data_IF_468907056033
#
_entry.id   IF_468907056033
#
_cell.length_a   1.000
_cell.length_b   1.000
_cell.length_c   1.000
_cell.angle_alpha   90.00
_cell.angle_beta   90.00
_cell.angle_gamma   90.00
#
_symmetry.space_group_name_H-M   'P 1'
#
loop_
_entity.id
_entity.type
_entity.pdbx_description
1 polymer ?
#
# COMPACT_ATOMS: atom_id res chain seq x y z
N UNK A 1 0.36 16.74 -0.29
CA UNK A 1 -1.25 16.56 -0.36
C UNK A 1 -2.09 16.50 0.98
N UNK A 2 -2.60 17.30 1.32
CA UNK A 2 -3.90 16.58 2.43
C UNK A 2 -4.85 15.34 2.29
N UNK A 3 -4.82 14.67 3.17
CA UNK A 3 -5.81 13.67 2.88
C UNK A 3 -6.61 13.15 4.55
N UNK A 4 -7.71 12.13 4.53
CA UNK A 4 -7.83 11.81 5.52
C UNK A 4 -6.99 10.93 6.70
N UNK A 5 -5.66 10.73 5.70
CA UNK A 5 -4.33 9.57 6.37
C UNK A 5 -3.62 10.41 6.63
N UNK A 6 -3.79 11.93 6.33
CA UNK A 6 -2.65 13.40 6.86
C UNK A 6 -1.79 13.67 5.67
N UNK A 7 -0.94 14.27 5.98
CA UNK A 7 -0.22 14.77 4.78
C UNK A 7 0.88 14.04 3.45
N UNK A 8 0.36 13.51 2.52
CA UNK A 8 1.34 12.54 1.30
C UNK A 8 2.36 13.58 0.47
N UNK A 9 2.91 12.88 0.46
CA UNK A 9 4.13 13.10 -0.64
C UNK A 9 4.45 12.20 -1.70
N UNK A 10 4.38 12.14 -2.89
CA UNK A 10 5.10 11.06 -3.62
C UNK A 10 6.17 11.70 -4.86
N UNK A 11 7.28 10.71 -4.76
CA UNK A 11 8.51 10.91 -5.56
C UNK A 11 8.17 10.43 -7.01
N UNK A 12 7.96 10.86 -8.25
CA UNK A 12 8.16 10.29 -9.40
C UNK A 12 9.72 10.85 -9.99
N UNK A 13 9.96 9.84 -10.68
CA UNK A 13 11.43 9.84 -11.60
C UNK A 13 10.93 9.50 -13.23
N UNK A 14 11.05 10.35 -14.28
CA UNK A 14 10.86 10.10 -15.42
C UNK A 14 9.37 9.59 -15.94
N UNK A 15 8.34 9.79 -14.62
CA UNK A 15 7.17 9.86 -15.18
C UNK A 15 6.93 8.52 -14.39
N UNK A 16 7.63 7.70 -13.74
CA UNK A 16 7.42 6.65 -12.65
C UNK A 16 7.58 6.85 -11.26
N UNK A 17 6.58 6.19 -10.42
CA UNK A 17 6.18 6.36 -9.46
C UNK A 17 7.35 5.95 -8.31
N UNK A 18 8.49 6.33 -7.29
CA UNK A 18 9.42 5.45 -6.56
C UNK A 18 9.14 6.08 -5.03
N UNK A 19 7.99 6.30 -4.76
CA UNK A 19 7.99 6.38 -3.34
C UNK A 19 6.58 7.25 -3.36
N UNK A 20 6.00 6.33 -2.08
CA UNK A 20 5.04 7.44 -1.14
C UNK A 20 5.17 7.88 0.06
N UNK A 21 5.40 9.02 0.75
CA UNK A 21 5.39 9.80 1.69
C UNK A 21 4.79 10.16 2.66
N UNK A 22 4.62 9.96 4.17
CA UNK A 22 4.10 10.56 5.06
C UNK A 22 4.21 12.35 5.54
N UNK A 23 4.45 13.05 4.77
CA UNK A 23 5.73 14.40 4.61
C UNK A 23 5.16 15.33 3.61
N UNK A 24 5.27 16.41 3.72
CA UNK A 24 4.89 17.31 2.73
C UNK A 24 6.21 17.43 2.01
N UNK A 25 5.80 17.61 0.89
CA UNK A 25 6.91 17.24 -0.67
C UNK A 25 6.32 17.39 -1.90
N UNK A 26 6.37 16.64 -3.16
CA UNK A 26 6.69 17.00 -4.85
C UNK A 26 4.92 16.30 -4.40
N UNK A 27 4.03 16.39 -5.44
CA UNK A 27 2.81 16.01 -5.83
C UNK A 27 2.30 16.60 -7.18
N UNK A 28 2.84 15.20 -8.12
CA UNK A 28 2.32 15.13 -9.26
C UNK A 28 0.62 15.54 -9.60
N UNK A 29 0.14 16.35 -10.98
CA UNK A 29 -1.32 16.54 -10.46
C UNK A 29 -2.09 15.07 -10.99
N UNK A 30 -1.10 14.57 -11.88
CA UNK A 30 -1.99 12.90 -11.74
C UNK A 30 -1.74 12.27 -10.46
N UNK A 31 -0.43 12.34 -9.72
CA UNK A 31 -0.88 11.89 -8.65
C UNK A 31 -1.80 11.86 -7.62
N UNK A 32 -2.01 13.83 -7.37
CA UNK A 32 -2.93 13.71 -6.95
C UNK A 32 -4.21 14.16 -7.20
N UNK A 33 -4.79 13.61 -8.17
CA UNK A 33 -5.94 13.14 -9.22
C UNK A 33 -6.36 11.70 -8.77
N UNK A 34 -5.46 10.70 -8.66
CA UNK A 34 -5.60 9.83 -8.25
C UNK A 34 -5.77 9.31 -7.05
N UNK A 35 -5.46 9.83 -6.11
CA UNK A 35 -5.17 9.58 -4.45
C UNK A 35 -6.84 10.17 -3.93
N UNK A 36 -6.80 11.96 -4.52
CA UNK A 36 -8.44 12.41 -4.50
C UNK A 36 -9.43 11.21 -5.02
N UNK A 37 -9.22 10.78 -6.07
CA UNK A 37 -10.46 9.90 -6.63
C UNK A 37 -10.44 8.84 -5.40
N UNK A 38 -9.40 8.40 -5.06
CA UNK A 38 -9.60 6.87 -4.23
C UNK A 38 -10.20 7.65 -2.88
N UNK A 39 -9.40 8.56 -2.25
CA UNK A 39 -10.50 8.84 -0.81
C UNK A 39 -11.69 9.58 -1.11
N UNK A 40 -12.25 9.43 -1.95
CA UNK A 40 -13.58 10.37 -2.44
C UNK A 40 -14.47 9.21 -2.72
N UNK A 41 -13.71 8.01 -2.63
CA UNK A 41 -14.44 6.90 -3.28
C UNK A 41 -14.78 6.08 -4.56
N UNK A 42 -14.10 7.01 -5.61
CA UNK A 42 -14.35 7.07 -7.12
C UNK A 42 -13.61 6.48 -7.73
N UNK A 43 -12.09 6.07 -6.87
CA UNK A 43 -11.55 4.69 -7.96
C UNK A 43 -11.41 4.11 -7.12
N UNK A 44 -10.74 2.98 -7.45
CA UNK A 44 -10.42 1.34 -6.54
C UNK A 44 -9.51 0.88 -7.25
N UNK A 45 -8.55 1.39 -8.26
CA UNK A 45 -7.47 1.12 -9.03
C UNK A 45 -6.43 1.76 -9.42
N UNK A 46 -5.33 1.80 -8.41
CA UNK A 46 -4.26 2.92 -9.65
C UNK A 46 -3.85 2.87 -10.34
N UNK A 47 -3.50 3.67 -11.49
CA UNK A 47 -3.18 3.35 -13.03
C UNK A 47 -1.43 3.77 -12.77
N UNK A 48 -0.50 3.69 -12.37
CA UNK A 48 0.69 4.03 -12.23
C UNK A 48 2.05 3.05 -12.78
N UNK A 49 3.12 3.59 -13.51
CA UNK A 49 3.98 3.15 -13.74
C UNK A 49 5.33 3.37 -12.56
N UNK A 50 5.58 2.21 -12.42
CA UNK A 50 6.73 2.57 -11.01
C UNK A 50 8.40 2.21 -10.94
N UNK A 51 9.10 2.76 -10.36
CA UNK A 51 10.47 2.43 -10.70
C UNK A 51 10.59 2.33 -9.00
N UNK A 52 11.10 0.40 -8.61
CA UNK A 52 11.12 0.25 -7.49
C UNK A 52 12.68 -0.26 -6.72
N UNK A 53 13.36 -0.44 -5.79
CA UNK A 53 14.22 -0.66 -5.14
C UNK A 53 14.00 -1.39 -4.19
N UNK A 54 14.51 -2.54 -4.43
CA UNK A 54 14.18 -3.43 -3.46
C UNK A 54 14.91 -4.51 -3.98
N UNK A 55 15.06 -5.80 -3.08
CA UNK A 55 15.33 -7.12 -3.82
C UNK A 55 14.10 -8.13 -4.63
N UNK A 56 14.75 -9.13 -5.46
CA UNK A 56 13.91 -9.96 -5.73
C UNK A 56 12.90 -10.56 -5.19
N UNK A 57 12.98 -10.97 -3.64
CA UNK A 57 12.50 -11.46 -2.84
C UNK A 57 10.80 -10.47 -2.52
N UNK A 58 11.62 -9.03 -2.59
CA UNK A 58 10.67 -7.89 -2.23
C UNK A 58 9.50 -7.56 -3.26
N UNK A 59 10.22 -7.72 -4.12
CA UNK A 59 9.54 -7.21 -5.76
C UNK A 59 8.61 -8.34 -5.80
N UNK A 60 9.13 -9.74 -5.35
CA UNK A 60 8.15 -10.66 -5.70
C UNK A 60 6.49 -10.09 -5.06
N UNK A 61 7.06 -10.06 -3.63
CA UNK A 61 5.57 -9.81 -2.77
C UNK A 61 5.46 -8.89 -2.85
N UNK A 62 5.91 -7.44 -3.40
CA UNK A 62 5.09 -6.15 -4.09
C UNK A 62 4.33 -6.53 -5.11
N UNK A 63 4.29 -7.45 -6.06
CA UNK A 63 3.51 -7.80 -7.10
C UNK A 63 2.54 -8.69 -6.92
N UNK A 64 2.55 -9.60 -5.67
CA UNK A 64 1.42 -10.42 -5.44
C UNK A 64 0.58 -9.24 -4.57
N UNK A 65 1.37 -8.14 -3.68
CA UNK A 65 0.34 -7.45 -3.51
C UNK A 65 -0.88 -6.40 -4.27
N UNK A 66 -0.55 -6.31 -5.35
CA UNK A 66 -1.11 -5.12 -6.49
C UNK A 66 -2.15 -6.18 -7.02
N UNK A 67 -1.99 -7.37 -6.66
CA UNK A 67 -3.37 -8.62 -7.09
C UNK A 67 -4.47 -8.67 -5.90
N UNK A 68 -3.83 -8.23 -4.95
CA UNK A 68 -4.99 -7.68 -3.85
C UNK A 68 -6.14 -6.89 -3.98
N UNK A 69 -7.50 -7.50 -4.34
CA UNK A 69 -8.20 -6.63 -4.73
C UNK A 69 -8.47 -5.38 -3.52
N UNK A 70 -9.33 -4.47 -4.16
CA UNK A 70 -9.76 -3.05 -3.33
C UNK A 70 -11.24 -4.34 -2.37
N UNK A 71 -11.61 -3.60 -1.28
CA UNK A 71 -12.32 -4.36 -0.61
C UNK A 71 -12.36 -5.61 0.06
N UNK A 72 -10.69 -6.51 -0.51
CA UNK A 72 -10.60 -7.55 -0.07
C UNK A 72 -9.20 -7.33 0.78
N UNK A 73 -9.22 -8.35 1.74
CA UNK A 73 -7.54 -8.73 2.67
C UNK A 73 -7.34 -10.32 2.24
N UNK A 74 -6.14 -10.28 2.30
CA UNK A 74 -5.50 -11.34 2.84
C UNK A 74 -4.17 -11.68 3.72
N UNK A 75 -4.34 -12.55 4.21
CA UNK A 75 -3.28 -12.51 5.61
C UNK A 75 -1.84 -13.01 4.87
N UNK A 76 -0.92 -12.99 5.70
CA UNK A 76 0.46 -13.00 5.40
C UNK A 76 0.64 -14.34 5.20
N UNK A 77 -0.15 -15.50 5.83
CA UNK A 77 -0.05 -16.84 5.48
C UNK A 77 -0.32 -16.96 4.15
N UNK A 78 -1.17 -16.45 3.53
CA UNK A 78 -1.80 -16.53 1.98
C UNK A 78 -0.95 -15.91 1.19
N UNK A 79 -0.41 -14.64 1.52
CA UNK A 79 0.86 -14.70 0.36
C UNK A 79 1.72 -15.07 0.45
N UNK A 80 2.32 -15.29 1.79
CA UNK A 80 3.64 -16.68 2.01
C UNK A 80 3.17 -17.87 0.70
N UNK A 81 2.15 -18.34 1.16
CA UNK A 81 1.42 -19.67 -0.06
C UNK A 81 1.95 -19.42 -1.47
N UNK A 82 1.50 -18.21 -1.88
CA UNK A 82 1.39 -17.44 -3.19
C UNK A 82 2.88 -17.31 -4.09
N UNK A 83 3.82 -17.08 -2.95
CA UNK A 83 5.15 -16.34 -2.99
C UNK A 83 6.21 -17.66 -2.84
N UNK A 84 5.63 -18.57 -2.20
CA UNK A 84 6.41 -19.63 -1.74
C UNK A 84 7.65 -19.17 -0.76
N UNK A 85 6.63 -18.73 0.93
CA UNK A 85 8.08 -18.48 1.55
C UNK A 85 7.11 -18.73 2.62
N UNK A 86 6.92 -17.93 3.76
CA UNK A 86 6.88 -18.06 4.89
C UNK A 86 6.00 -16.71 5.24
N UNK A 87 5.35 -16.74 6.75
CA UNK A 87 4.79 -15.34 6.68
C UNK A 87 5.72 -14.13 7.45
N UNK A 88 7.01 -14.78 8.09
CA UNK A 88 7.40 -13.77 9.06
C UNK A 88 8.39 -13.18 7.49
N UNK A 89 8.94 -13.78 6.73
CA UNK A 89 9.79 -12.98 5.43
C UNK A 89 8.75 -12.30 5.23
N UNK A 90 7.43 -12.83 4.58
CA UNK A 90 6.07 -11.46 3.95
C UNK A 90 6.79 -10.24 4.70
N UNK A 91 6.23 -10.30 6.16
CA UNK A 91 5.70 -9.33 7.11
C UNK A 91 6.86 -8.19 6.98
N UNK A 92 8.29 -8.35 6.68
CA UNK A 92 9.58 -8.05 6.59
C UNK A 92 9.49 -7.15 5.08
N UNK A 93 8.99 -7.98 4.17
CA UNK A 93 8.46 -7.44 2.65
C UNK A 93 7.41 -6.07 2.34
N UNK A 94 6.23 -6.81 3.13
CA UNK A 94 5.69 -5.66 3.33
C UNK A 94 5.77 -4.24 4.07
N UNK A 95 6.18 -4.68 5.21
CA UNK A 95 6.97 -3.23 5.93
C UNK A 95 8.28 -2.23 5.15
N UNK A 96 8.76 -3.00 3.92
CA UNK A 96 9.95 -2.50 3.27
C UNK A 96 8.93 -1.89 2.05
N UNK A 97 7.82 -1.90 1.59
CA UNK A 97 6.94 -1.21 0.21
C UNK A 97 7.32 0.10 0.67
N UNK A 98 7.92 0.47 -0.71
CA UNK A 98 8.30 2.16 -1.21
C UNK A 98 6.84 2.98 -1.63
N UNK A 99 6.18 2.48 -1.45
CA UNK A 99 4.46 3.47 -2.10
C UNK A 99 3.35 3.04 -1.69
N UNK A 100 3.43 2.75 -0.26
CA UNK A 100 2.01 2.15 0.50
C UNK A 100 0.98 3.09 0.02
N UNK A 101 -0.17 2.48 0.15
CA UNK A 101 -1.48 2.94 -0.41
C UNK A 101 -1.15 2.13 -1.94
N UNK A 102 -0.59 2.68 -2.86
CA UNK A 102 -1.00 2.53 -4.30
C UNK A 102 -0.49 0.82 -4.33
N UNK A 103 0.59 0.30 -3.74
CA UNK A 103 0.79 -1.15 -3.52
C UNK A 103 0.26 -1.29 -2.03
N UNK A 104 -0.89 -1.95 -2.20
CA UNK A 104 -1.84 -2.12 -1.30
C UNK A 104 -1.50 -3.31 0.16
N UNK A 105 0.00 -2.83 1.00
CA UNK A 105 0.08 -3.21 1.86
C UNK A 105 -1.08 -3.51 3.33
N UNK A 106 -1.68 -2.30 3.19
CA UNK A 106 -2.97 -2.24 4.15
C UNK A 106 -3.87 -3.42 4.05
N UNK A 107 -3.90 -4.24 3.39
CA UNK A 107 -4.59 -5.45 2.78
C UNK A 107 -4.03 -6.61 2.94
N UNK A 108 -2.84 -6.55 4.00
CA UNK A 108 -2.34 -7.64 4.60
C UNK A 108 -2.85 -7.93 6.01
N UNK A 109 -3.37 -8.73 6.78
CA UNK A 109 -3.90 -8.74 7.89
C UNK A 109 -3.15 -10.00 8.38
N UNK A 110 -3.45 -10.20 10.14
CA UNK A 110 -3.05 -10.90 10.68
C UNK A 110 -4.01 -12.14 10.44
N UNK A 111 -3.73 -13.26 11.04
CA UNK A 111 -4.51 -14.68 11.34
C UNK A 111 -5.99 -14.24 11.35
N UNK A 112 -6.96 -14.62 11.11
CA UNK A 112 -8.80 -14.23 11.37
C UNK A 112 -9.11 -12.86 11.54
N UNK A 113 -7.65 -11.68 10.57
CA UNK A 113 -8.31 -10.66 10.06
C UNK A 113 -7.55 -9.71 11.26
N UNK A 114 -6.74 -10.55 12.12
CA UNK A 114 -5.95 -9.45 13.05
C UNK A 114 -5.32 -8.44 12.51
N UNK A 115 -5.51 -6.90 13.24
CA UNK A 115 -4.74 -5.88 12.78
C UNK A 115 -3.41 -6.23 13.50
N UNK A 116 -2.40 -6.15 12.26
CA UNK A 116 -0.88 -5.96 13.01
C UNK A 116 -0.15 -5.23 11.96
N UNK A 117 1.09 -4.84 12.06
CA UNK A 117 1.84 -4.05 11.41
C UNK A 117 2.07 -3.50 10.32
N UNK A 118 1.66 -2.21 10.37
CA UNK A 118 1.74 -0.83 9.50
C UNK A 118 2.28 0.02 10.16
N UNK A 119 3.78 0.62 9.35
CA UNK A 119 4.20 1.58 9.63
C UNK A 119 3.97 2.93 9.30
N UNK A 120 3.55 3.17 7.98
CA UNK A 120 3.03 4.50 7.71
C UNK A 120 1.70 5.10 8.46
N UNK A 121 1.81 6.71 8.18
CA UNK A 121 0.96 7.51 8.92
C UNK A 121 1.30 7.17 10.73
N UNK A 122 0.06 6.84 11.15
CA UNK A 122 0.03 6.94 12.48
C UNK A 122 -0.16 5.32 12.42
N UNK A 123 0.33 4.58 11.84
CA UNK A 123 0.40 3.16 12.50
C UNK A 123 -0.70 2.56 11.96
N UNK A 124 -1.47 1.46 12.93
CA UNK A 124 -2.68 0.63 12.90
C UNK A 124 -4.04 1.74 12.40
N UNK A 125 -3.76 2.70 13.52
CA UNK A 125 -4.75 3.60 13.03
C UNK A 125 -5.54 4.05 11.57
N UNK A 126 -4.18 4.33 10.86
CA UNK A 126 -4.26 4.63 9.71
C UNK A 126 -4.59 4.09 8.87
N UNK A 127 -3.80 2.35 9.25
CA UNK A 127 -4.37 0.79 8.02
C UNK A 127 -6.03 1.10 8.74
N UNK A 128 -6.66 1.41 10.00
CA UNK A 128 -8.22 0.72 9.87
C UNK A 128 -8.67 1.70 9.06
N UNK A 129 -8.01 3.22 8.89
CA UNK A 129 -8.75 3.74 8.41
C UNK A 129 -8.86 3.81 6.90
N UNK A 130 -7.98 3.42 6.34
CA UNK A 130 -8.13 2.79 4.65
C UNK A 130 -8.80 1.28 4.59
N UNK A 131 -8.87 0.66 5.50
CA UNK A 131 -9.64 -0.51 5.51
C UNK A 131 -11.25 -0.66 5.39
N UNK A 132 -11.39 0.61 6.58
CA UNK A 132 -12.66 1.40 6.33
C UNK A 132 -13.56 2.09 5.48
N UNK A 133 -12.65 2.82 4.77
CA UNK A 133 -12.71 3.71 3.11
C UNK A 133 -12.86 2.63 2.33
N UNK A 134 -12.40 1.49 2.52
CA UNK A 134 -12.71 0.49 1.12
C UNK A 134 -13.67 -0.47 1.65
N UNK A 135 -14.69 -0.09 2.97
CA UNK A 135 -15.58 -0.66 3.32
C UNK A 135 -15.58 -2.08 4.00
N UNK A 136 -14.35 -2.56 4.19
CA UNK A 136 -13.79 -3.85 5.49
C UNK A 136 -14.30 -3.91 6.49
N UNK A 137 -13.95 -2.77 7.19
CA UNK A 137 -14.41 -2.43 8.95
C UNK A 137 -15.60 -1.63 8.76
#
# INVERSE_FOLDING_TARGET
>A
MQTPVGTLSVIEINGKVCALNWADGEMSKNAEKQLDEYFNKQRKVFDFEYELEGTAFQKKVWKALLNIPYGTTKTYKDIAEEVGSHPRAIGGAVGANPVPIFIPCHRVVGSSGKMTGFSGGEGIPTKETLLKLEGIL
#
